data_IF_703337665379
#
_entry.id   IF_703337665379
#
_cell.length_a   1.000
_cell.length_b   1.000
_cell.length_c   1.000
_cell.angle_alpha   90.00
_cell.angle_beta   90.00
_cell.angle_gamma   90.00
#
_symmetry.space_group_name_H-M   'P 1'
#
loop_
_entity.id
_entity.type
_entity.pdbx_description
1 polymer ?
#
# COMPACT_ATOMS: atom_id res chain seq x y z
N UNK A 1 -21.99 10.21 -1.43
CA UNK A 1 -20.71 10.22 -0.82
C UNK A 1 -20.05 11.43 -1.14
N UNK A 2 -19.06 11.86 -0.87
CA UNK A 2 -17.95 13.34 -1.10
C UNK A 2 -16.93 12.54 -2.00
N UNK A 3 -17.15 14.09 -2.90
CA UNK A 3 -15.69 13.37 -4.03
C UNK A 3 -14.43 13.32 -3.69
N UNK A 4 -14.24 12.00 -3.95
CA UNK A 4 -13.07 11.38 -3.96
C UNK A 4 -11.77 12.13 -5.01
N UNK A 5 -10.81 13.09 -4.45
CA UNK A 5 -10.19 13.21 -6.29
C UNK A 5 -9.24 12.87 -5.84
N UNK A 6 -8.14 12.53 -6.75
CA UNK A 6 -6.99 11.63 -6.93
C UNK A 6 -6.24 13.09 -8.24
N UNK A 7 -4.81 13.53 -7.43
CA UNK A 7 -4.14 13.96 -7.84
C UNK A 7 -2.27 13.52 -8.39
N UNK A 8 -1.75 13.57 -9.67
CA UNK A 8 -0.54 13.26 -9.73
C UNK A 8 0.09 14.42 -9.65
N UNK A 9 1.29 14.67 -8.44
CA UNK A 9 1.77 15.41 -7.78
C UNK A 9 3.63 15.36 -9.01
N UNK A 10 3.97 15.91 -9.84
CA UNK A 10 5.59 15.67 -10.52
C UNK A 10 6.54 15.40 -9.91
N UNK A 11 6.70 16.05 -8.46
CA UNK A 11 7.59 15.63 -7.59
C UNK A 11 7.50 15.22 -6.51
N UNK A 12 7.07 13.91 -6.10
CA UNK A 12 6.62 13.05 -5.53
C UNK A 12 7.55 11.91 -4.42
N UNK A 13 7.91 12.44 -3.56
CA UNK A 13 8.74 11.29 -2.47
C UNK A 13 8.07 10.48 -2.14
N UNK A 14 6.90 9.84 -1.74
CA UNK A 14 6.34 8.33 -1.65
C UNK A 14 6.04 8.08 -3.24
N UNK A 15 5.55 7.11 -2.97
CA UNK A 15 4.74 6.78 -4.27
C UNK A 15 3.13 7.20 -4.19
N UNK A 16 2.49 7.06 -3.36
CA UNK A 16 1.49 7.84 -3.10
C UNK A 16 0.87 8.17 -1.62
N UNK A 17 -0.25 8.97 -1.68
CA UNK A 17 -0.93 8.96 0.10
C UNK A 17 -1.94 9.23 -0.08
N UNK A 18 -2.81 9.04 0.99
CA UNK A 18 -4.30 8.23 1.24
C UNK A 18 -5.13 9.54 2.05
N UNK A 19 -4.41 11.00 1.48
CA UNK A 19 -5.13 12.06 2.61
C UNK A 19 -6.74 11.75 2.15
N UNK A 20 -7.54 12.46 2.98
CA UNK A 20 -8.68 11.88 2.64
C UNK A 20 -9.73 12.71 2.20
N UNK A 21 -10.08 12.07 1.26
CA UNK A 21 -10.94 12.84 -0.08
C UNK A 21 -9.98 13.64 -1.17
N UNK A 22 -8.63 13.44 -1.05
CA UNK A 22 -8.08 13.74 -1.78
C UNK A 22 -6.20 13.15 -2.20
N UNK A 23 -6.56 12.52 -2.68
CA UNK A 23 -5.29 11.07 -2.65
C UNK A 23 -4.43 11.78 -3.44
N UNK A 24 -3.46 11.94 -3.05
CA UNK A 24 -2.01 12.45 -4.08
C UNK A 24 -1.08 11.27 -4.56
N UNK A 25 -0.56 11.07 -5.73
CA UNK A 25 0.13 10.27 -6.27
C UNK A 25 1.28 10.87 -6.76
N UNK A 26 2.44 9.86 -6.77
CA UNK A 26 3.52 10.54 -7.68
C UNK A 26 3.09 9.72 -9.34
N UNK A 27 3.10 10.75 -10.55
CA UNK A 27 3.02 10.06 -11.65
C UNK A 27 3.05 8.82 -12.37
N UNK A 28 4.17 8.22 -12.07
CA UNK A 28 3.91 6.72 -12.26
C UNK A 28 3.46 6.07 -11.85
N UNK A 29 2.56 6.56 -10.56
CA UNK A 29 1.52 6.11 -9.71
C UNK A 29 0.08 5.82 -10.41
N UNK A 30 -0.24 7.03 -10.84
CA UNK A 30 -1.78 7.38 -11.14
C UNK A 30 -1.74 7.69 -13.06
N UNK A 31 -0.68 7.99 -14.28
CA UNK A 31 -1.04 8.23 -14.62
C UNK A 31 -0.17 6.92 -16.32
N UNK A 32 -1.44 6.47 -16.67
CA UNK A 32 -0.86 5.07 -17.67
C UNK A 32 -1.36 5.75 -19.21
N UNK A 33 -0.37 5.62 -20.29
CA UNK A 33 -0.77 5.76 -21.78
C UNK A 33 -1.03 4.28 -22.12
N UNK A 34 -2.14 3.59 -22.44
CA UNK A 34 -2.54 2.63 -23.39
C UNK A 34 -1.52 2.50 -24.43
N UNK A 35 -1.03 3.44 -25.20
CA UNK A 35 -0.49 3.30 -26.32
C UNK A 35 1.34 3.24 -26.12
N UNK A 36 1.55 3.48 -25.35
CA UNK A 36 2.92 3.05 -25.10
C UNK A 36 3.32 2.05 -23.39
N UNK A 37 2.42 2.13 -22.69
CA UNK A 37 2.69 1.76 -21.62
C UNK A 37 2.30 0.25 -21.39
N UNK A 38 3.15 -0.79 -20.99
CA UNK A 38 3.57 -2.07 -20.69
C UNK A 38 1.98 -2.66 -19.26
N UNK A 39 2.09 -3.61 -19.61
CA UNK A 39 0.98 -4.34 -18.37
C UNK A 39 1.46 -4.40 -17.05
N UNK A 40 2.60 -4.84 -17.02
CA UNK A 40 3.37 -4.30 -15.81
C UNK A 40 2.53 -2.96 -15.11
N UNK A 41 3.05 -1.93 -16.14
CA UNK A 41 2.55 -0.29 -15.39
C UNK A 41 1.27 -0.18 -15.21
N UNK A 42 0.34 -0.43 -15.91
CA UNK A 42 -1.04 -0.77 -15.99
C UNK A 42 -1.16 -1.18 -14.45
N UNK A 43 -0.65 -2.45 -14.37
CA UNK A 43 -1.20 -2.93 -13.00
C UNK A 43 -0.68 -2.45 -11.71
N UNK A 44 0.53 -1.89 -12.18
CA UNK A 44 0.75 -0.84 -11.35
C UNK A 44 0.20 -0.09 -10.60
N UNK A 45 -0.48 1.03 -11.72
CA UNK A 45 -1.23 2.33 -11.42
C UNK A 45 -2.64 1.44 -10.49
N UNK A 46 -2.89 -0.06 -11.40
CA UNK A 46 -4.35 -0.27 -10.27
C UNK A 46 -4.03 -1.25 -8.89
N UNK A 47 -2.84 -1.27 -8.39
CA UNK A 47 -3.05 -1.28 -7.34
C UNK A 47 -2.51 -0.69 -6.61
N UNK A 48 -1.90 0.71 -7.52
CA UNK A 48 -1.52 1.61 -6.11
C UNK A 48 -2.93 1.95 -5.92
N UNK A 49 -3.54 2.51 -6.82
CA UNK A 49 -4.63 3.22 -6.80
C UNK A 49 -5.81 2.49 -5.58
N UNK A 50 -5.79 0.91 -6.08
CA UNK A 50 -6.34 0.18 -5.06
C UNK A 50 -6.14 1.03 -3.45
N UNK A 51 -4.66 0.51 -3.27
CA UNK A 51 -4.24 0.79 -1.63
C UNK A 51 -4.73 2.37 -1.36
N UNK A 52 -4.51 3.19 -2.22
CA UNK A 52 -5.21 4.47 -1.78
C UNK A 52 -6.52 4.88 -0.72
N UNK A 53 -6.99 4.18 -1.73
CA UNK A 53 -8.94 3.70 -1.72
C UNK A 53 -9.31 2.93 -0.49
N UNK A 54 -8.51 1.84 0.03
CA UNK A 54 -8.49 0.70 1.04
C UNK A 54 -8.35 1.99 1.89
N UNK A 55 -7.49 2.84 2.14
CA UNK A 55 -7.04 3.43 3.28
C UNK A 55 -8.10 4.50 3.62
N UNK A 56 -9.10 4.74 2.78
CA UNK A 56 -10.06 5.58 3.30
C UNK A 56 -11.26 5.28 3.92
N UNK A 57 -11.48 3.90 4.44
CA UNK A 57 -12.16 3.07 5.45
C UNK A 57 -10.86 2.46 6.26
N UNK A 58 -9.70 2.07 5.95
CA UNK A 58 -8.61 1.79 6.97
C UNK A 58 -7.32 2.54 7.03
N UNK A 59 -7.00 3.28 8.17
CA UNK A 59 -6.47 4.22 8.55
C UNK A 59 -6.86 5.60 8.67
N UNK A 60 -8.21 6.27 7.59
CA UNK A 60 -8.96 7.43 7.70
C UNK A 60 -9.70 7.29 8.41
N UNK A 61 -11.01 6.14 8.46
CA UNK A 61 -12.29 5.88 9.36
C UNK A 61 -12.00 5.56 10.58
N UNK A 62 -11.34 4.48 10.42
CA UNK A 62 -10.48 3.64 11.64
C UNK A 62 -9.45 3.86 11.95
N UNK A 63 -8.69 4.62 12.23
CA UNK A 63 -6.91 4.59 12.57
C UNK A 63 -6.96 4.39 13.28
N UNK A 64 -5.24 3.44 13.77
CA UNK A 64 -4.73 2.78 15.01
C UNK A 64 -4.79 3.96 15.77
N UNK A 65 -4.49 3.81 17.13
CA UNK A 65 -4.50 5.01 18.32
C UNK A 65 -3.27 5.32 18.27
N UNK A 66 -2.33 4.46 18.00
CA UNK A 66 -0.58 4.74 17.96
C UNK A 66 0.13 4.01 16.78
N UNK A 67 1.36 4.42 16.59
CA UNK A 67 2.25 4.20 15.49
C UNK A 67 2.70 2.55 15.72
N UNK A 68 2.55 2.22 16.97
CA UNK A 68 2.74 0.57 16.81
C UNK A 68 1.86 -0.73 16.18
N UNK A 69 1.13 0.17 16.07
CA UNK A 69 -0.72 -0.40 15.08
C UNK A 69 -0.20 -0.23 13.55
N UNK A 70 0.44 0.39 13.52
CA UNK A 70 0.78 1.07 11.80
C UNK A 70 0.14 -0.09 10.83
N UNK A 71 0.40 -1.37 11.08
CA UNK A 71 -0.10 -2.53 10.23
C UNK A 71 -1.97 -2.63 10.23
N UNK A 72 -2.63 -2.04 11.13
CA UNK A 72 -3.75 -1.57 11.18
C UNK A 72 -4.02 -1.09 9.33
N UNK A 73 -3.27 0.15 9.07
CA UNK A 73 -3.39 0.74 8.30
C UNK A 73 -2.52 0.04 7.31
N UNK A 74 -1.61 -0.24 6.64
CA UNK A 74 -0.73 -0.41 5.50
C UNK A 74 -1.13 -1.80 5.38
N UNK A 75 -0.81 -2.74 6.36
CA UNK A 75 -1.05 -4.31 6.50
C UNK A 75 -2.78 -4.15 5.74
N UNK A 76 -3.42 -4.04 6.01
CA UNK A 76 -5.11 -3.82 5.50
C UNK A 76 -5.23 -3.38 4.42
N UNK A 77 -4.45 -2.30 3.91
CA UNK A 77 -4.76 -1.65 2.31
C UNK A 77 -3.92 -2.69 1.40
N UNK A 78 -2.72 -2.68 1.96
CA UNK A 78 -1.91 -4.16 1.12
C UNK A 78 -3.06 -5.14 0.41
N UNK A 79 -3.62 -5.80 1.73
CA UNK A 79 -4.26 -6.82 1.78
C UNK A 79 -5.09 -6.35 0.38
N UNK A 80 -6.06 -5.28 0.86
CA UNK A 80 -7.29 -4.89 -0.28
C UNK A 80 -6.52 -4.35 -1.34
N UNK A 81 -5.52 -3.74 -1.75
CA UNK A 81 -4.71 -4.05 -3.14
C UNK A 81 -5.06 -4.87 -4.09
N UNK A 82 -4.34 -5.96 -3.59
CA UNK A 82 -4.46 -7.23 -4.67
C UNK A 82 -5.64 -7.77 -4.51
N UNK A 83 -6.83 -7.76 -3.93
CA UNK A 83 -8.26 -8.13 -4.01
C UNK A 83 -9.02 -7.38 -4.62
N UNK A 84 -8.98 -5.49 -4.41
CA UNK A 84 -9.59 -4.39 -5.31
C UNK A 84 -9.00 -4.49 -6.45
N UNK A 85 -7.80 -4.83 -6.89
CA UNK A 85 -6.86 -5.04 -7.94
C UNK A 85 -7.40 -6.48 -9.00
N UNK A 86 -7.71 -7.10 -8.46
CA UNK A 86 -8.01 -8.73 -8.72
C UNK A 86 -9.48 -8.32 -9.32
N UNK A 87 -10.38 -7.98 -8.19
CA UNK A 87 -11.96 -7.91 -8.79
C UNK A 87 -11.93 -6.94 -9.63
N UNK A 88 -11.18 -5.31 -9.94
CA UNK A 88 -11.23 -4.33 -11.21
C UNK A 88 -11.05 -5.05 -12.26
N UNK A 89 -9.77 -6.51 -12.15
CA UNK A 89 -8.57 -6.88 -13.53
C UNK A 89 -8.54 -8.10 -13.13
N UNK A 90 -9.57 -9.21 -13.30
CA UNK A 90 -9.68 -10.76 -13.03
C UNK A 90 -8.78 -11.64 -13.50
N UNK A 91 -8.07 -10.75 -14.85
CA UNK A 91 -7.18 -11.20 -15.88
C UNK A 91 -5.58 -11.32 -14.91
N UNK A 92 -5.43 -11.13 -13.86
CA UNK A 92 -4.32 -10.40 -13.30
C UNK A 92 -3.73 -11.55 -12.24
N UNK A 93 -5.20 -12.28 -12.18
CA UNK A 93 -4.62 -13.32 -10.81
C UNK A 93 -3.89 -12.99 -9.98
N UNK A 94 -4.22 -12.11 -9.62
CA UNK A 94 -3.76 -11.04 -7.96
C UNK A 94 -3.46 -12.28 -6.85
N UNK A 95 -4.30 -12.95 -6.64
CA UNK A 95 -3.98 -13.88 -5.70
C UNK A 95 -2.68 -14.66 -5.34
N UNK A 96 -2.04 -15.08 -6.64
CA UNK A 96 -0.96 -15.67 -6.85
C UNK A 96 0.11 -14.91 -6.49
N UNK A 97 -0.31 -13.43 -7.30
CA UNK A 97 1.13 -12.43 -7.20
C UNK A 97 1.11 -11.95 -5.44
N UNK A 98 0.06 -12.17 -4.66
CA UNK A 98 0.10 -11.93 -3.26
C UNK A 98 0.55 -12.87 -2.39
N UNK A 99 0.44 -14.17 -3.24
CA UNK A 99 1.40 -15.60 -2.27
C UNK A 99 3.04 -14.76 -2.80
N UNK A 100 3.74 -14.49 -4.12
CA UNK A 100 4.92 -14.48 -4.38
C UNK A 100 5.26 -12.77 -3.70
N UNK A 101 4.47 -12.14 -3.60
CA UNK A 101 5.10 -10.35 -3.31
C UNK A 101 5.31 -10.06 -2.02
N UNK A 102 3.79 -10.72 -1.49
CA UNK A 102 3.82 -10.42 -0.23
C UNK A 102 4.28 -11.22 0.92
N UNK A 103 3.57 -12.52 0.66
CA UNK A 103 3.84 -13.84 1.45
C UNK A 103 5.40 -14.02 1.87
N UNK A 104 5.58 -14.58 0.20
CA UNK A 104 7.33 -14.79 0.71
C UNK A 104 8.46 -13.91 0.63
N UNK A 105 7.91 -12.60 0.55
CA UNK A 105 8.99 -11.54 0.83
C UNK A 105 8.73 -11.40 2.25
N UNK A 106 8.01 -11.11 2.96
CA UNK A 106 7.45 -11.32 4.55
C UNK A 106 8.25 -12.48 5.01
N UNK A 107 7.67 -13.34 4.70
CA UNK A 107 8.67 -15.01 5.40
C UNK A 107 9.96 -14.59 4.73
N UNK A 108 10.95 -14.28 4.13
CA UNK A 108 11.94 -14.19 4.07
C UNK A 108 13.29 -12.89 5.11
N UNK A 109 12.11 -11.76 4.60
CA UNK A 109 12.45 -11.03 6.07
C UNK A 109 12.42 -11.75 7.42
N UNK A 110 11.17 -11.78 7.44
CA UNK A 110 11.16 -11.82 9.29
C UNK A 110 11.63 -13.30 9.37
N UNK A 111 12.52 -14.48 8.93
CA UNK A 111 13.38 -15.71 9.27
C UNK A 111 14.74 -15.05 9.07
N UNK A 112 14.98 -13.40 8.72
CA UNK A 112 16.22 -12.75 9.45
C UNK A 112 15.88 -12.32 11.01
N UNK A 113 17.15 -12.42 11.44
CA UNK A 113 18.20 -11.90 13.35
C UNK A 113 17.24 -10.67 13.36
N UNK A 114 17.49 -9.92 12.38
CA UNK A 114 17.17 -8.41 12.25
C UNK A 114 15.42 -7.92 12.22
N UNK A 115 14.82 -9.14 11.98
CA UNK A 115 13.56 -8.62 11.74
C UNK A 115 12.50 -7.72 13.32
N UNK A 116 11.18 -8.05 13.08
CA UNK A 116 10.80 -6.99 14.34
C UNK A 116 9.01 -7.76 14.64
N UNK A 117 8.84 -7.74 15.57
CA UNK A 117 7.23 -8.67 15.81
C UNK A 117 6.36 -7.16 15.11
N UNK A 118 5.32 -7.56 14.61
CA UNK A 118 4.66 -6.99 13.73
C UNK A 118 4.05 -5.50 14.64
N UNK A 119 3.89 -5.79 15.79
CA UNK A 119 3.53 -4.80 16.82
C UNK A 119 4.69 -4.17 17.49
N UNK A 120 5.19 -3.22 16.81
CA UNK A 120 6.57 -2.56 17.94
C UNK A 120 6.46 -1.58 18.22
N UNK A 121 7.02 -1.12 19.73
CA UNK A 121 6.99 -0.41 20.58
C UNK A 121 7.69 1.09 19.80
N UNK A 122 7.25 2.14 19.69
CA UNK A 122 7.53 3.42 18.85
C UNK A 122 7.77 4.76 19.90
N UNK A 123 8.19 5.23 20.22
CA UNK A 123 8.97 6.25 21.34
C UNK A 123 9.78 7.53 20.55
N UNK A 124 10.38 7.58 19.52
CA UNK A 124 10.73 8.44 18.91
C UNK A 124 10.16 8.51 17.25
N UNK A 125 10.18 9.95 16.77
CA UNK A 125 9.82 10.20 15.36
C UNK A 125 10.37 9.13 14.27
N UNK A 126 11.62 9.10 14.46
CA UNK A 126 12.76 8.94 13.27
C UNK A 126 12.25 6.75 13.54
N UNK A 127 12.26 6.23 14.72
CA UNK A 127 11.37 5.24 14.56
C UNK A 127 10.14 4.92 13.81
N UNK A 128 9.32 6.01 13.37
CA UNK A 128 7.74 5.77 13.09
C UNK A 128 8.37 5.79 11.68
N UNK A 129 9.53 6.66 11.09
CA UNK A 129 9.76 5.83 9.62
C UNK A 129 10.40 4.84 9.36
N UNK A 130 10.97 3.89 10.37
CA UNK A 130 11.75 2.93 10.22
C UNK A 130 10.76 1.35 10.03
N UNK A 131 9.05 2.03 10.66
CA UNK A 131 8.20 0.45 10.68
C UNK A 131 7.51 1.05 9.26
N UNK A 132 7.69 1.76 8.42
CA UNK A 132 7.10 1.84 7.31
C UNK A 132 7.86 0.97 6.47
N UNK A 133 7.94 -0.43 6.70
CA UNK A 133 9.12 -1.56 5.88
C UNK A 133 7.83 -2.87 5.60
N UNK A 134 8.66 -3.82 5.01
CA UNK A 134 8.07 -4.83 4.57
C UNK A 134 7.13 -5.89 5.36
N UNK A 135 8.11 -5.50 6.90
CA UNK A 135 7.30 -6.45 8.05
C UNK A 135 5.52 -5.64 8.03
N UNK A 136 5.41 -4.17 8.32
CA UNK A 136 4.09 -3.40 8.62
C UNK A 136 3.21 -3.97 6.85
N UNK A 137 3.95 -3.99 6.03
CA UNK A 137 3.18 -4.03 4.98
C UNK A 137 2.29 -5.42 4.32
N UNK A 138 3.30 -6.44 4.47
CA UNK A 138 3.30 -7.72 4.30
C UNK A 138 3.19 -8.71 4.74
N UNK A 139 3.63 -8.66 5.99
CA UNK A 139 3.53 -9.79 6.88
C UNK A 139 2.09 -10.06 7.75
N UNK A 140 0.72 -10.34 6.59
CA UNK A 140 0.02 -10.01 7.17
C UNK A 140 -1.52 -11.31 6.61
#
# INVERSE_FOLDING_TARGET
MQLKDLVAIPDFAAGAMENWGLCTFRLTSLLYEPSSGGSAIQQWVTRVVAHELAHQWFGNLVTMEWWNDLWLNEGFATLMEFIGAGHARPEYHMGQQFMLEATLTALALDSLRDSHPISVEVTDPDQIESIFDTISYSKI
#
